data_IF_044073959333
#
_entry.id   IF_044073959333
#
_cell.length_a   1.000
_cell.length_b   1.000
_cell.length_c   1.000
_cell.angle_alpha   90.00
_cell.angle_beta   90.00
_cell.angle_gamma   90.00
#
_symmetry.space_group_name_H-M   'P 1'
#
loop_
_entity.id
_entity.type
_entity.pdbx_description
1 polymer ?
#
# COMPACT_ATOMS: atom_id res chain seq x y z
N UNK A 1 -9.33 -19.86 -7.02
CA UNK A 1 -10.27 -19.72 -7.17
C UNK A 1 -9.95 -18.71 -8.42
N UNK A 2 -11.08 -19.07 -9.16
CA UNK A 2 -10.78 -18.18 -10.95
C UNK A 2 -12.24 -16.98 -10.37
N UNK A 3 -11.91 -16.08 -10.85
CA UNK A 3 -12.73 -14.57 -10.64
C UNK A 3 -12.76 -14.16 -12.00
N UNK A 4 -13.75 -13.33 -12.56
CA UNK A 4 -13.52 -11.67 -13.25
C UNK A 4 -12.92 -11.13 -12.69
N UNK A 5 -12.28 -10.43 -13.72
CA UNK A 5 -11.42 -9.15 -13.06
C UNK A 5 -11.91 -8.14 -12.57
N UNK A 6 -12.73 -7.74 -13.41
CA UNK A 6 -14.07 -6.67 -12.72
C UNK A 6 -14.58 -6.66 -11.38
N UNK A 7 -14.88 -7.75 -10.66
CA UNK A 7 -15.35 -7.88 -9.54
C UNK A 7 -14.41 -7.24 -8.55
N UNK A 8 -15.17 -6.97 -7.60
CA UNK A 8 -15.15 -5.73 -6.28
C UNK A 8 -14.23 -6.93 -5.07
N UNK A 9 -13.06 -6.54 -5.21
CA UNK A 9 -12.12 -7.53 -3.85
C UNK A 9 -13.02 -7.69 -2.70
N UNK A 10 -14.24 -6.75 -2.24
CA UNK A 10 -14.43 -7.27 -1.06
C UNK A 10 -15.13 -8.70 -0.93
N UNK A 11 -15.90 -8.40 -2.32
CA UNK A 11 -17.03 -9.50 -2.73
C UNK A 11 -16.38 -10.52 -2.70
N UNK A 12 -15.44 -10.85 -3.30
CA UNK A 12 -14.21 -11.94 -3.46
C UNK A 12 -13.79 -12.34 -2.14
N UNK A 13 -13.50 -11.50 -1.30
CA UNK A 13 -12.58 -11.82 0.21
C UNK A 13 -13.79 -12.55 1.00
N UNK A 14 -14.99 -11.98 1.32
CA UNK A 14 -16.11 -12.57 1.71
C UNK A 14 -16.43 -13.67 1.16
N UNK A 15 -16.47 -13.76 -0.26
CA UNK A 15 -17.02 -15.04 -0.82
C UNK A 15 -16.29 -16.52 -0.14
N UNK A 16 -15.16 -15.96 -0.44
CA UNK A 16 -13.61 -17.02 -0.05
C UNK A 16 -13.60 -17.16 1.67
N UNK A 17 -13.53 -16.44 2.52
CA UNK A 17 -13.67 -16.66 3.82
C UNK A 17 -15.39 -17.41 4.68
N UNK A 18 -16.39 -17.05 3.95
CA UNK A 18 -17.56 -17.83 4.04
C UNK A 18 -17.48 -19.33 3.58
N UNK A 19 -16.22 -19.70 3.06
CA UNK A 19 -15.89 -20.93 2.31
C UNK A 19 -14.51 -21.80 3.21
N UNK A 20 -14.10 -21.03 4.11
CA UNK A 20 -13.04 -21.23 4.99
C UNK A 20 -11.45 -21.08 3.97
N UNK A 21 -11.17 -20.47 3.47
CA UNK A 21 -10.24 -19.76 2.59
C UNK A 21 -10.10 -18.35 2.47
N UNK A 22 -8.69 -18.15 2.64
CA UNK A 22 -8.47 -16.64 2.47
C UNK A 22 -7.22 -15.92 1.20
N UNK A 23 -6.87 -15.26 1.19
CA UNK A 23 -5.83 -14.79 0.61
C UNK A 23 -4.93 -13.93 1.28
N UNK A 24 -3.86 -13.93 2.06
CA UNK A 24 -3.37 -13.73 2.96
C UNK A 24 -3.16 -12.02 2.93
N UNK A 25 -2.95 -11.14 1.49
CA UNK A 25 -2.93 -10.06 1.30
C UNK A 25 -3.97 -8.94 0.70
N UNK A 26 -4.12 -8.55 2.18
CA UNK A 26 -5.64 -7.86 1.91
C UNK A 26 -5.28 -6.30 2.28
N UNK A 27 -5.75 -5.15 1.22
CA UNK A 27 -5.40 -3.75 1.44
C UNK A 27 -6.34 -3.23 2.92
N UNK A 28 -6.35 -2.11 3.34
CA UNK A 28 -7.01 -1.39 3.74
C UNK A 28 -8.50 -1.23 3.14
N UNK A 29 -8.52 -1.29 1.67
CA UNK A 29 -9.77 -0.32 0.74
C UNK A 29 -9.96 -1.77 0.26
N UNK A 30 -11.29 -2.58 0.43
CA UNK A 30 -11.41 -3.59 -0.56
C UNK A 30 -12.70 -3.15 -1.42
N UNK A 31 -12.77 -1.71 -1.18
CA UNK A 31 -14.02 -1.27 -2.70
C UNK A 31 -13.57 -1.23 -4.44
N UNK A 32 -12.27 -1.72 -4.29
CA UNK A 32 -11.50 -1.76 -5.66
C UNK A 32 -11.85 -3.12 -6.63
N UNK A 33 -11.66 -2.70 -7.72
CA UNK A 33 -11.80 -3.89 -8.73
C UNK A 33 -10.36 -4.74 -8.48
N UNK A 34 -10.72 -6.21 -9.05
CA UNK A 34 -9.54 -6.95 -9.27
C UNK A 34 -8.28 -6.35 -9.60
N UNK A 35 -8.86 -6.43 -11.19
CA UNK A 35 -8.14 -5.63 -12.39
C UNK A 35 -6.95 -4.61 -11.77
N UNK A 36 -7.79 -3.91 -11.46
CA UNK A 36 -7.32 -2.76 -10.54
C UNK A 36 -6.46 -3.04 -9.82
N UNK A 37 -6.27 -3.41 -8.48
CA UNK A 37 -5.26 -3.98 -7.40
C UNK A 37 -4.15 -4.32 -8.09
N UNK A 38 -4.58 -5.46 -8.92
CA UNK A 38 -3.27 -6.27 -9.63
C UNK A 38 -2.18 -5.28 -10.19
N UNK A 39 -3.09 -4.51 -11.50
CA UNK A 39 -2.29 -3.51 -12.40
C UNK A 39 -1.68 -2.92 -11.30
N UNK A 40 -1.90 -2.01 -10.35
CA UNK A 40 -0.99 -1.05 -9.52
C UNK A 40 -0.29 -1.42 -8.67
N UNK A 41 0.13 -3.23 -7.76
CA UNK A 41 0.93 -3.51 -6.83
C UNK A 41 0.05 -3.26 -5.86
N UNK A 42 -1.20 -3.48 -5.27
CA UNK A 42 -1.76 -3.55 -4.18
C UNK A 42 -1.17 -4.66 -3.37
N UNK A 43 -1.17 -4.28 -2.58
CA UNK A 43 -0.85 -4.60 -0.95
C UNK A 43 -1.19 -4.47 0.38
N UNK A 44 -1.20 -5.09 1.11
CA UNK A 44 -1.48 -5.84 2.82
C UNK A 44 -0.61 -5.20 3.44
N UNK A 45 -0.59 -5.85 4.68
CA UNK A 45 0.59 -5.73 5.62
C UNK A 45 0.72 -7.28 5.64
N UNK A 46 0.92 -8.27 4.86
CA UNK A 46 1.77 -10.01 4.92
C UNK A 46 2.61 -9.76 4.40
N UNK A 47 3.09 -8.37 3.88
CA UNK A 47 4.66 -8.62 3.15
C UNK A 47 4.79 -8.88 2.10
N UNK A 48 3.46 -9.08 1.12
CA UNK A 48 3.54 -9.80 -0.17
C UNK A 48 2.42 -8.82 -0.84
N UNK A 49 2.58 -8.53 -2.71
CA UNK A 49 2.10 -8.11 -3.37
C UNK A 49 0.62 -9.01 -3.32
N UNK A 50 -0.87 -8.36 -3.75
CA UNK A 50 -1.95 -8.99 -4.00
C UNK A 50 -1.67 -10.13 -5.24
N UNK A 51 -1.06 -9.79 -6.08
CA UNK A 51 -0.37 -9.84 -7.32
C UNK A 51 0.47 -11.26 -7.22
N UNK A 52 1.33 -11.50 -6.17
CA UNK A 52 1.86 -12.84 -5.67
C UNK A 52 0.90 -14.03 -5.99
N UNK A 53 -0.29 -13.83 -5.37
CA UNK A 53 -1.33 -14.93 -4.99
C UNK A 53 -1.61 -15.48 -6.85
N UNK A 54 -1.30 -14.43 -7.95
CA UNK A 54 -1.85 -14.63 -8.99
C UNK A 54 -1.07 -16.03 -9.95
N UNK A 55 -2.33 -16.82 -10.13
CA UNK A 55 -1.33 -18.31 -10.49
C UNK A 55 -1.91 -18.01 -11.97
N UNK A 56 -2.56 -17.86 -12.63
CA UNK A 56 -3.01 -17.65 -14.01
C UNK A 56 -4.00 -16.62 -14.07
N UNK A 57 -4.11 -15.61 -15.29
CA UNK A 57 -4.86 -14.95 -15.68
C UNK A 57 -5.01 -14.88 -17.70
N UNK A 58 -6.44 -14.56 -18.08
CA UNK A 58 -6.32 -14.56 -19.26
C UNK A 58 -6.89 -12.87 -19.81
N UNK A 59 -5.88 -12.79 -21.09
CA UNK A 59 -5.30 -11.30 -21.57
C UNK A 59 -6.79 -10.99 -22.72
N UNK A 60 -6.92 -10.48 -23.21
CA UNK A 60 -7.45 -10.06 -24.40
C UNK A 60 -6.43 -8.83 -24.94
N UNK A 61 -5.51 -8.97 -26.07
CA UNK A 61 -5.10 -8.17 -26.83
C UNK A 61 -5.24 -7.20 -27.49
N UNK A 62 -4.17 -6.37 -27.88
CA UNK A 62 -5.07 -5.24 -28.97
C UNK A 62 -5.11 -5.81 -30.11
N UNK A 63 -5.10 -6.93 -30.46
CA UNK A 63 -5.66 -7.32 -31.49
C UNK A 63 -6.76 -8.16 -31.83
N UNK A 64 -7.27 -8.13 -30.38
CA UNK A 64 -8.52 -9.44 -29.96
C UNK A 64 -8.53 -10.56 -29.53
N UNK A 65 -6.93 -10.79 -29.59
CA UNK A 65 -6.81 -12.48 -29.91
C UNK A 65 -6.63 -12.42 -27.68
N UNK A 66 -7.04 -13.72 -27.79
CA UNK A 66 -6.90 -13.82 -26.27
C UNK A 66 -5.73 -14.73 -25.80
N UNK A 67 -5.06 -14.89 -24.60
CA UNK A 67 -4.50 -15.00 -24.31
C UNK A 67 -3.68 -15.72 -22.94
N UNK A 68 -4.34 -16.92 -22.23
CA UNK A 68 -3.74 -17.62 -20.78
C UNK A 68 -2.52 -17.79 -20.78
N UNK A 69 -2.09 -16.79 -19.55
CA UNK A 69 -0.36 -16.58 -18.63
C UNK A 69 -0.73 -17.63 -17.40
N UNK A 70 0.31 -18.19 -17.40
CA UNK A 70 0.67 -18.84 -16.02
C UNK A 70 1.27 -18.85 -15.63
N UNK A 71 1.67 -19.15 -14.19
CA UNK A 71 2.91 -18.52 -12.96
C UNK A 71 4.00 -19.87 -13.96
N UNK A 72 5.02 -19.46 -13.83
CA UNK A 72 6.28 -20.00 -14.26
C UNK A 72 6.77 -19.29 -15.82
N UNK A 73 5.64 -18.52 -16.48
CA UNK A 73 6.26 -18.38 -17.20
C UNK A 73 6.34 -16.67 -17.46
N UNK A 74 7.86 -16.32 -17.90
CA UNK A 74 8.20 -14.85 -17.74
C UNK A 74 7.32 -14.14 -17.58
N UNK A 75 6.46 -13.91 -18.81
CA UNK A 75 5.18 -12.85 -19.13
C UNK A 75 4.41 -12.59 -18.27
N UNK A 76 4.05 -13.91 -17.26
CA UNK A 76 3.68 -13.38 -15.71
C UNK A 76 4.43 -11.91 -14.53
N UNK A 77 5.78 -12.27 -15.16
CA UNK A 77 6.40 -11.16 -14.13
C UNK A 77 6.48 -9.66 -14.59
N UNK A 78 5.64 -9.62 -15.97
CA UNK A 78 5.54 -8.40 -16.63
C UNK A 78 3.92 -8.32 -15.99
N UNK A 79 2.60 -9.12 -16.24
CA UNK A 79 1.44 -8.65 -16.52
C UNK A 79 1.01 -8.49 -14.53
N UNK A 80 1.62 -9.15 -13.94
CA UNK A 80 1.51 -9.21 -12.15
C UNK A 80 1.40 -7.52 -12.01
N UNK A 81 2.32 -6.89 -12.49
CA UNK A 81 1.92 -5.16 -11.99
C UNK A 81 2.41 -4.50 -13.66
N UNK A 82 0.79 -4.33 -14.42
CA UNK A 82 1.23 -3.96 -15.76
C UNK A 82 0.59 -2.68 -16.06
N UNK A 83 0.22 -1.94 -14.76
CA UNK A 83 -0.31 -0.81 -15.46
C UNK A 83 -1.84 -0.93 -16.18
N UNK A 84 -2.12 -1.62 -16.39
CA UNK A 84 -3.05 -2.26 -17.95
C UNK A 84 -2.74 -1.97 -18.88
N UNK A 85 -1.59 -2.13 -19.03
CA UNK A 85 -0.63 -1.29 -20.11
C UNK A 85 -0.47 -2.86 -21.52
N UNK A 86 -0.65 -3.76 -21.43
CA UNK A 86 -0.15 -5.04 -22.46
C UNK A 86 -1.90 -5.91 -22.56
N UNK A 87 -2.97 -5.57 -22.26
CA UNK A 87 -4.30 -6.11 -22.47
C UNK A 87 -5.22 -5.62 -21.21
N UNK A 88 -6.05 -6.37 -21.57
CA UNK A 88 -7.54 -6.34 -21.02
C UNK A 88 -7.66 -7.47 -20.21
N UNK A 89 -7.45 -7.44 -18.89
CA UNK A 89 -7.32 -8.31 -17.68
C UNK A 89 -9.16 -9.30 -17.90
N UNK A 90 -9.01 -10.01 -17.79
CA UNK A 90 -10.43 -10.78 -18.33
C UNK A 90 -10.62 -11.49 -17.01
N UNK A 91 -9.82 -12.62 -16.71
CA UNK A 91 -10.18 -13.22 -15.46
C UNK A 91 -8.90 -13.69 -14.86
N UNK A 92 -8.78 -13.70 -13.83
CA UNK A 92 -7.66 -14.24 -12.79
C UNK A 92 -8.04 -15.58 -12.02
N UNK A 93 -7.15 -16.19 -11.95
CA UNK A 93 -6.62 -17.77 -10.56
C UNK A 93 -6.06 -17.26 -9.40
N UNK A 94 -6.34 -17.44 -8.69
CA UNK A 94 -5.84 -16.85 -7.13
C UNK A 94 -5.08 -18.36 -6.43
N UNK A 95 -4.37 -17.95 -5.94
CA UNK A 95 -4.27 -19.42 -5.04
C UNK A 95 -4.67 -18.66 -3.48
N UNK A 96 -5.20 -19.63 -3.00
CA UNK A 96 -5.78 -19.27 -1.74
C UNK A 96 -5.29 -20.29 -0.26
N UNK A 97 -5.30 -20.07 0.77
CA UNK A 97 -4.87 -20.75 1.75
C UNK A 97 -5.62 -20.70 2.74
N UNK A 98 -6.02 -22.04 3.33
CA UNK A 98 -6.94 -21.97 4.66
C UNK A 98 -7.34 -21.02 5.51
N UNK A 99 -8.65 -20.54 6.13
CA UNK A 99 -8.59 -19.59 6.67
C UNK A 99 -7.85 -19.49 8.06
N UNK A 100 -7.14 -18.45 8.65
CA UNK A 100 -6.71 -18.53 9.98
C UNK A 100 -7.36 -17.53 10.98
N UNK A 101 -7.08 -17.56 12.17
CA UNK A 101 -6.90 -16.52 13.05
C UNK A 101 -5.79 -15.80 13.24
N UNK A 102 -6.06 -14.22 13.42
CA UNK A 102 -4.92 -13.94 13.78
C UNK A 102 -5.01 -13.02 15.43
N UNK A 103 -4.42 -13.18 16.63
CA UNK A 103 -3.78 -12.40 17.43
C UNK A 103 -3.24 -11.23 16.90
N UNK A 104 -3.98 -9.66 17.59
CA UNK A 104 -3.11 -8.90 16.47
C UNK A 104 -2.98 -7.94 18.32
N UNK A 105 -1.73 -7.55 18.37
CA UNK A 105 -1.30 -6.97 19.38
C UNK A 105 -0.94 -5.86 19.06
N UNK A 106 -1.34 -4.45 19.57
CA UNK A 106 -1.18 -3.07 19.15
C UNK A 106 -0.35 -2.36 20.51
N UNK A 107 0.70 -1.76 19.97
CA UNK A 107 1.15 -1.07 21.23
C UNK A 107 2.07 0.08 20.57
N UNK A 108 2.34 1.18 22.28
CA UNK A 108 3.06 2.17 21.24
C UNK A 108 4.50 1.79 21.59
N UNK A 109 5.58 2.44 20.95
CA UNK A 109 6.83 2.58 20.70
C UNK A 109 7.19 3.85 20.39
N UNK A 110 8.96 4.33 21.50
CA UNK A 110 9.39 5.57 20.67
C UNK A 110 10.39 5.16 19.37
N UNK A 111 10.42 6.11 18.15
CA UNK A 111 11.23 5.79 17.30
C UNK A 111 12.57 5.17 17.30
N UNK A 112 13.24 5.38 18.34
CA UNK A 112 14.22 4.92 18.64
C UNK A 112 14.34 3.56 19.10
N UNK A 113 13.13 3.10 19.36
CA UNK A 113 13.18 1.93 19.97
C UNK A 113 12.56 0.49 18.63
N UNK A 114 11.29 1.47 18.27
CA UNK A 114 10.88 -0.11 16.73
C UNK A 114 11.89 0.20 15.59
N UNK A 115 12.27 1.81 15.49
CA UNK A 115 13.42 1.54 14.19
C UNK A 115 14.25 0.54 13.88
N UNK A 116 15.20 0.14 15.02
CA UNK A 116 16.28 -0.51 14.72
C UNK A 116 15.54 -2.25 15.35
N UNK A 117 14.58 -2.23 15.70
CA UNK A 117 13.64 -3.50 15.53
C UNK A 117 12.83 -4.03 14.41
N UNK A 118 13.15 -3.18 13.53
CA UNK A 118 11.87 -4.01 12.56
C UNK A 118 12.34 -4.73 11.52
N UNK A 119 13.69 -5.13 11.47
CA UNK A 119 14.17 -6.85 10.89
C UNK A 119 13.85 -7.56 11.73
N UNK A 120 14.04 -7.34 12.82
CA UNK A 120 13.54 -8.81 13.66
C UNK A 120 12.30 -9.21 13.54
N UNK A 121 11.34 -7.93 14.10
CA UNK A 121 10.13 -8.15 13.62
C UNK A 121 9.16 -8.68 12.55
N UNK A 122 9.81 -8.29 11.35
CA UNK A 122 9.54 -8.78 10.00
C UNK A 122 9.50 -10.32 9.76
N UNK A 123 10.72 -10.75 10.55
CA UNK A 123 10.78 -12.19 10.47
C UNK A 123 9.85 -13.02 11.82
N UNK A 124 10.00 -12.39 12.70
CA UNK A 124 9.03 -13.17 14.03
C UNK A 124 7.52 -13.12 13.75
N UNK A 125 7.10 -12.37 13.18
CA UNK A 125 5.46 -12.13 13.03
C UNK A 125 4.98 -12.05 11.88
N UNK A 126 4.01 -13.19 11.17
CA UNK A 126 3.04 -13.37 10.25
C UNK A 126 2.54 -11.75 9.81
N UNK A 127 2.56 -10.63 10.28
CA UNK A 127 2.04 -9.47 10.06
C UNK A 127 2.43 -8.04 11.03
N UNK A 128 3.15 -7.32 9.84
CA UNK A 128 3.42 -5.88 11.02
C UNK A 128 3.10 -4.78 10.19
N UNK A 129 2.64 -3.86 11.09
CA UNK A 129 2.55 -2.59 10.76
C UNK A 129 2.80 -1.53 11.50
N UNK A 130 3.26 -0.28 10.73
CA UNK A 130 4.13 0.70 12.42
C UNK A 130 2.72 1.88 11.69
N UNK A 131 2.01 2.50 12.16
CA UNK A 131 1.56 3.88 12.35
C UNK A 131 2.44 4.48 13.10
N UNK A 132 2.93 5.10 12.06
CA UNK A 132 4.24 6.45 12.55
C UNK A 132 3.18 7.37 12.97
N UNK A 133 3.06 8.53 14.04
CA UNK A 133 2.84 9.90 14.27
C UNK A 133 3.71 10.72 14.45
N UNK A 134 2.82 11.46 12.93
CA UNK A 134 4.15 13.05 12.36
C UNK A 134 3.92 13.93 13.84
N UNK A 135 5.25 14.15 14.50
CA UNK A 135 5.38 15.49 15.67
C UNK A 135 5.21 14.91 16.85
N UNK A 136 5.40 13.66 16.90
CA UNK A 136 4.94 12.59 18.14
C UNK A 136 6.41 12.10 18.79
N UNK A 137 7.33 11.66 18.00
CA UNK A 137 8.33 10.77 18.31
C UNK A 137 7.85 9.39 18.11
N UNK A 138 7.05 8.85 17.53
CA UNK A 138 6.05 7.68 18.49
C UNK A 138 5.54 6.58 17.19
N UNK A 139 5.90 5.73 16.94
CA UNK A 139 4.80 5.18 16.46
C UNK A 139 4.25 3.61 17.28
N UNK A 140 3.14 3.48 16.17
CA UNK A 140 2.36 2.62 17.26
C UNK A 140 3.03 1.44 16.20
N UNK A 141 3.13 0.50 16.95
CA UNK A 141 3.58 -0.77 16.60
C UNK A 141 2.32 -1.95 16.59
N UNK A 142 2.10 -2.52 15.14
CA UNK A 142 0.93 -3.54 15.02
C UNK A 142 1.59 -4.76 14.73
N UNK A 143 1.69 -5.82 16.07
CA UNK A 143 2.45 -7.10 14.87
C UNK A 143 1.30 -7.95 15.16
N UNK A 144 0.50 -9.09 13.90
CA UNK A 144 -0.13 -9.96 14.20
C UNK A 144 0.18 -11.83 13.59
N UNK A 145 -0.11 -12.42 14.66
CA UNK A 145 0.37 -13.81 14.59
C UNK A 145 -0.70 -14.76 14.23
N UNK A 146 -0.53 -15.81 13.67
CA UNK A 146 -1.65 -17.06 13.31
C UNK A 146 -1.78 -17.68 14.68
N UNK A 147 -2.55 -17.79 14.95
CA UNK A 147 -3.21 -18.49 16.16
C UNK A 147 -4.13 -19.77 15.96
N UNK A 148 -4.51 -20.78 16.39
CA UNK A 148 -5.46 -21.73 16.79
C UNK A 148 -7.01 -20.75 16.86
N UNK A 149 -8.05 -21.30 16.26
CA UNK A 149 -9.31 -20.15 16.59
C UNK A 149 -9.91 -20.22 17.97
N UNK A 150 -9.57 -21.21 18.84
CA UNK A 150 -9.80 -21.67 19.96
C UNK A 150 -9.37 -21.05 20.96
N UNK A 151 -8.16 -20.35 20.80
CA UNK A 151 -7.07 -19.82 21.64
C UNK A 151 -8.03 -18.70 22.59
N UNK A 152 -8.05 -18.23 23.51
CA UNK A 152 -8.48 -17.17 24.71
C UNK A 152 -7.30 -16.20 24.53
N UNK A 153 -8.09 -15.16 24.68
CA UNK A 153 -7.14 -13.99 24.83
C UNK A 153 -8.43 -12.86 25.41
N UNK A 154 -7.52 -12.05 26.24
CA UNK A 154 -8.12 -10.93 26.33
C UNK A 154 -8.02 -9.72 25.50
N UNK A 155 -9.40 -9.48 24.79
CA UNK A 155 -9.76 -8.40 23.78
C UNK A 155 -9.85 -7.14 24.65
N UNK A 156 -8.88 -5.96 24.12
CA UNK A 156 -9.45 -5.01 24.46
C UNK A 156 -9.91 -3.87 23.43
N UNK A 157 -9.99 -4.42 21.90
CA UNK A 157 -10.67 -3.62 21.00
C UNK A 157 -11.94 -4.17 21.18
N UNK A 158 -13.13 -3.74 21.00
CA UNK A 158 -14.57 -4.38 20.41
C UNK A 158 -14.78 -3.02 19.14
N UNK A 159 -15.70 -3.53 18.37
CA UNK A 159 -16.20 -2.82 17.33
C UNK A 159 -16.45 -1.57 17.63
N UNK A 160 -16.98 -1.21 19.21
CA UNK A 160 -17.51 -0.05 19.58
C UNK A 160 -16.49 1.25 19.58
N UNK A 161 -14.96 0.72 20.33
CA UNK A 161 -14.10 1.20 20.83
C UNK A 161 -13.18 1.61 19.67
N UNK A 162 -13.46 0.61 18.52
CA UNK A 162 -12.56 0.96 16.97
C UNK A 162 -13.55 2.10 16.29
N UNK A 163 -14.89 2.18 16.31
CA UNK A 163 -15.72 3.01 15.63
C UNK A 163 -15.44 4.86 16.47
N UNK A 164 -15.59 4.69 17.90
CA UNK A 164 -15.15 5.63 18.65
C UNK A 164 -13.77 6.36 18.37
N UNK A 165 -12.65 5.87 18.46
CA UNK A 165 -11.19 5.72 18.04
C UNK A 165 -11.47 6.33 16.34
N UNK A 166 -12.26 5.86 15.43
CA UNK A 166 -11.98 6.02 14.12
C UNK A 166 -13.28 7.93 14.38
N UNK A 167 -13.99 8.17 14.93
CA UNK A 167 -14.78 8.83 14.89
C UNK A 167 -14.34 10.22 15.39
N UNK A 168 -13.44 10.28 16.55
CA UNK A 168 -12.85 11.32 17.24
C UNK A 168 -11.54 11.80 16.54
N UNK A 169 -11.02 10.98 15.96
CA UNK A 169 -9.85 11.15 14.81
C UNK A 169 -9.92 11.72 13.64
N UNK A 170 -11.00 11.23 12.70
CA UNK A 170 -11.85 12.22 12.33
C UNK A 170 -11.98 13.40 12.14
N UNK A 171 -12.62 13.78 13.76
CA UNK A 171 -13.42 15.50 13.59
C UNK A 171 -11.72 15.91 14.24
N UNK A 172 -10.94 15.48 15.00
CA UNK A 172 -9.77 16.28 15.18
C UNK A 172 -8.90 17.03 13.76
N UNK A 173 -8.84 15.71 12.75
CA UNK A 173 -8.24 16.14 11.13
C UNK A 173 -9.06 16.93 10.49
N UNK A 174 -10.56 17.12 10.48
CA UNK A 174 -10.87 18.05 10.12
C UNK A 174 -10.55 19.27 9.96
N UNK A 175 -10.68 19.88 12.24
CA UNK A 175 -10.53 21.16 12.57
C UNK A 175 -8.66 21.33 12.24
N UNK A 176 -8.02 20.56 12.04
CA UNK A 176 -6.60 20.42 10.91
C UNK A 176 -6.65 20.96 10.13
N UNK A 177 -7.25 20.83 9.34
CA UNK A 177 -7.51 20.66 7.78
C UNK A 177 -7.82 22.40 7.54
N UNK A 178 -9.08 22.99 8.35
CA UNK A 178 -9.28 24.66 8.41
C UNK A 178 -8.22 24.91 8.87
N UNK A 179 -7.29 24.85 9.83
CA UNK A 179 -6.62 25.43 11.19
C UNK A 179 -5.28 24.47 11.08
N UNK A 180 -4.36 24.89 9.63
CA UNK A 180 -3.22 23.41 9.59
C UNK A 180 -2.36 24.06 10.84
N UNK A 181 -1.90 24.73 11.03
CA UNK A 181 -0.90 24.99 12.88
C UNK A 181 -1.04 24.16 13.92
N UNK A 182 -2.60 23.53 14.27
CA UNK A 182 -3.26 22.71 15.26
C UNK A 182 -2.63 21.16 14.78
N UNK A 183 -2.25 20.64 13.57
CA UNK A 183 -1.95 19.28 13.13
C UNK A 183 -0.69 18.43 14.65
N UNK A 184 0.31 19.75 14.63
CA UNK A 184 1.43 18.79 15.71
C UNK A 184 0.32 18.67 16.80
N UNK A 185 -0.23 19.58 17.54
CA UNK A 185 -0.91 19.10 18.39
C UNK A 185 -2.19 18.43 18.64
N UNK A 186 -2.97 18.27 17.13
CA UNK A 186 -3.89 16.97 17.24
C UNK A 186 -3.13 15.05 17.61
N UNK A 187 -2.02 15.64 16.59
CA UNK A 187 -1.65 14.05 16.46
C UNK A 187 -1.13 13.74 17.90
N UNK A 188 -0.32 14.76 18.79
CA UNK A 188 -0.26 14.77 20.50
C UNK A 188 -1.34 14.19 21.14
N UNK A 189 -2.86 15.10 20.46
CA UNK A 189 -3.55 14.20 21.30
C UNK A 189 -4.32 13.05 20.94
N UNK A 190 -4.42 12.84 19.92
CA UNK A 190 -4.79 11.50 19.31
C UNK A 190 -3.78 10.49 19.77
N UNK A 191 -2.72 10.49 19.58
CA UNK A 191 -1.45 9.32 20.01
C UNK A 191 -1.99 9.65 21.96
N UNK A 192 -2.01 10.51 22.36
CA UNK A 192 -2.61 9.90 23.69
C UNK A 192 -3.77 9.68 24.30
N UNK A 193 -4.83 9.83 23.58
CA UNK A 193 -6.02 9.38 23.88
C UNK A 193 -6.43 7.98 22.89
N UNK A 194 -5.40 7.42 22.48
CA UNK A 194 -5.47 6.06 21.48
C UNK A 194 -4.52 5.22 21.03
N UNK A 195 -3.29 6.19 20.95
CA UNK A 195 -2.58 5.03 20.79
C UNK A 195 -1.11 5.38 22.39
N UNK A 196 -1.30 5.13 23.13
CA UNK A 196 -0.70 5.68 24.27
C UNK A 196 -0.33 4.11 25.16
N UNK A 197 -1.13 2.88 24.93
CA UNK A 197 -1.86 1.90 25.79
C UNK A 197 -1.58 0.56 24.46
N UNK A 198 -1.35 -0.38 25.06
CA UNK A 198 -1.58 -1.91 24.89
C UNK A 198 -2.41 -2.40 24.56
N UNK A 199 -2.97 -2.85 23.57
CA UNK A 199 -4.42 -3.59 23.44
C UNK A 199 -4.29 -5.00 22.23
N UNK A 200 -5.02 -5.80 22.89
CA UNK A 200 -5.16 -7.11 21.55
C UNK A 200 -6.83 -7.20 21.49
N UNK A 201 -6.28 -8.45 20.31
CA UNK A 201 -7.44 -8.54 19.62
C UNK A 201 -7.61 -9.63 18.48
N UNK A 202 -8.78 -10.54 18.33
CA UNK A 202 -8.33 -11.38 17.52
C UNK A 202 -9.59 -11.42 16.61
N UNK A 203 -8.94 -12.06 15.35
CA UNK A 203 -10.41 -12.17 13.66
C UNK A 203 -9.67 -12.79 12.96
N UNK A 204 -10.66 -12.85 12.08
CA UNK A 204 -10.17 -13.74 10.98
C UNK A 204 -9.46 -12.22 10.19
N UNK A 205 -8.31 -13.29 9.10
CA UNK A 205 -7.62 -11.68 8.50
C UNK A 205 -8.22 -10.66 7.92
N UNK A 206 -9.40 -10.98 7.21
CA UNK A 206 -10.45 -9.93 6.89
C UNK A 206 -10.86 -8.93 7.93
N UNK A 207 -11.53 -9.38 8.73
CA UNK A 207 -11.75 -8.60 9.68
C UNK A 207 -10.62 -7.88 10.86
N UNK A 208 -9.64 -8.51 10.84
CA UNK A 208 -8.75 -7.99 11.73
C UNK A 208 -7.89 -7.04 10.62
N UNK A 209 -7.63 -7.03 9.58
CA UNK A 209 -7.07 -6.12 8.44
C UNK A 209 -8.04 -4.90 7.75
N UNK A 210 -8.72 -5.29 7.10
CA UNK A 210 -9.84 -4.38 6.27
C UNK A 210 -10.59 -3.02 7.17
N UNK A 211 -10.34 -2.23 6.50
CA UNK A 211 -10.90 -0.66 7.01
C UNK A 211 -11.78 -0.53 5.51
N UNK A 212 -13.13 -0.79 5.71
CA UNK A 212 -14.42 -0.33 5.13
C UNK A 212 -14.85 0.74 4.91
N UNK A 213 -14.28 1.56 3.75
CA UNK A 213 -14.21 2.71 2.87
C UNK A 213 -13.76 3.89 4.39
N UNK A 214 -12.71 4.93 3.90
CA UNK A 214 -12.42 5.74 4.34
C UNK A 214 -12.79 6.79 4.57
N UNK A 215 -14.33 7.43 3.89
CA UNK A 215 -15.28 8.55 3.91
C UNK A 215 -14.93 9.78 3.81
N UNK A 216 -13.97 10.02 2.99
CA UNK A 216 -13.21 11.18 3.40
C UNK A 216 -12.83 11.28 1.87
N UNK A 217 -12.72 12.71 1.00
CA UNK A 217 -11.66 12.72 0.12
C UNK A 217 -10.47 12.93 0.84
N UNK A 218 -9.27 12.02 0.20
CA UNK A 218 -7.91 12.21 1.09
C UNK A 218 -7.28 12.10 -0.35
N UNK A 219 -6.48 13.00 -0.11
CA UNK A 219 -5.06 12.32 -1.31
C UNK A 219 -3.68 11.64 -0.53
N UNK A 220 -3.41 10.62 -1.29
CA UNK A 220 -2.00 9.54 -0.75
C UNK A 220 -0.73 9.66 -1.45
N UNK A 221 -0.14 10.00 -0.71
CA UNK A 221 1.37 9.41 -1.34
C UNK A 221 2.05 8.50 -0.56
N UNK A 222 2.26 7.15 -1.39
CA UNK A 222 2.85 6.20 -1.14
C UNK A 222 4.74 6.14 -1.50
N UNK A 223 5.12 5.80 -0.92
CA UNK A 223 6.52 5.46 -1.56
C UNK A 223 7.23 4.30 -0.82
N UNK A 224 7.93 3.34 -1.72
CA UNK A 224 8.76 2.51 -1.07
C UNK A 224 10.18 2.77 -0.77
N UNK A 225 11.22 2.48 0.08
CA UNK A 225 12.58 2.35 -0.05
C UNK A 225 12.90 0.97 0.81
N UNK A 226 14.33 0.79 0.20
CA UNK A 226 14.87 -0.63 0.46
C UNK A 226 14.99 -0.62 2.06
N UNK A 227 14.75 -2.05 2.36
CA UNK A 227 14.78 -1.52 4.16
C UNK A 227 15.91 -1.77 4.87
N UNK A 228 16.79 -2.08 4.23
CA UNK A 228 18.67 -2.16 4.44
C UNK A 228 18.54 -0.28 4.92
N UNK A 229 18.69 0.86 4.33
CA UNK A 229 18.57 2.11 4.31
C UNK A 229 17.66 2.85 4.73
N UNK A 230 16.34 1.97 4.90
CA UNK A 230 15.07 2.35 5.50
C UNK A 230 15.26 3.69 6.95
N UNK A 231 15.89 2.80 7.79
CA UNK A 231 16.49 3.60 9.26
C UNK A 231 17.09 5.33 8.89
N UNK A 232 17.69 5.05 7.67
CA UNK A 232 18.38 6.60 7.08
C UNK A 232 17.69 7.11 6.79
N UNK A 233 16.78 6.53 5.71
CA UNK A 233 15.80 7.65 5.10
C UNK A 233 14.42 8.01 5.71
N UNK A 234 14.15 7.25 7.02
CA UNK A 234 13.62 7.66 7.73
C UNK A 234 13.79 9.04 8.76
N UNK A 235 14.71 9.05 8.59
CA UNK A 235 15.31 10.13 10.13
C UNK A 235 15.16 11.35 8.73
N UNK A 236 15.71 11.25 7.68
CA UNK A 236 15.64 12.74 6.81
C UNK A 236 14.52 12.96 6.81
N UNK A 237 13.21 12.00 6.35
CA UNK A 237 12.05 12.32 6.44
C UNK A 237 11.30 12.83 7.10
N UNK A 238 11.67 12.37 8.54
CA UNK A 238 11.23 12.80 9.88
C UNK A 238 11.28 14.45 10.01
N UNK A 239 12.55 14.46 9.45
CA UNK A 239 13.28 16.21 9.46
C UNK A 239 12.34 16.96 8.47
N UNK A 240 12.35 16.17 7.38
CA UNK A 240 11.70 17.28 6.73
C UNK A 240 9.93 17.84 7.19
N UNK A 241 9.55 16.57 7.81
CA UNK A 241 8.04 16.38 7.85
C UNK A 241 8.15 17.44 9.03
N UNK A 242 8.48 17.06 10.14
CA UNK A 242 8.83 18.65 11.09
C UNK A 242 8.88 19.83 11.07
N UNK A 243 9.90 20.21 9.82
CA UNK A 243 9.43 21.68 8.84
C UNK A 243 8.09 22.19 9.00
N UNK A 244 6.90 21.19 8.28
CA UNK A 244 5.79 21.62 8.14
C UNK A 244 4.83 21.52 9.22
N UNK A 245 5.07 21.27 10.63
CA UNK A 245 4.68 21.07 11.48
C UNK A 245 3.83 22.58 11.65
N UNK A 246 3.81 23.36 11.19
CA UNK A 246 3.02 24.80 10.96
C UNK A 246 1.73 25.04 9.99
N UNK A 247 2.18 24.22 9.22
CA UNK A 247 1.45 24.70 7.65
C UNK A 247 1.24 23.18 7.02
N UNK A 248 1.33 21.91 8.09
CA UNK A 248 0.23 20.90 8.27
C UNK A 248 -0.21 20.08 7.00
N UNK A 249 0.60 19.16 6.61
CA UNK A 249 -0.11 18.68 5.16
C UNK A 249 -0.16 17.08 6.19
N UNK A 250 0.52 16.51 6.88
CA UNK A 250 0.09 15.35 7.20
C UNK A 250 -0.61 15.48 8.45
N UNK A 251 -2.00 14.88 8.35
CA UNK A 251 -3.25 15.09 9.10
C UNK A 251 -3.43 13.59 9.65
N UNK A 252 -2.81 12.59 9.46
CA UNK A 252 -3.47 10.60 10.47
C UNK A 252 -1.37 10.22 10.16
N UNK A 253 -1.65 9.43 10.88
CA UNK A 253 -0.45 8.58 11.09
C UNK A 253 -0.13 7.77 9.70
N UNK A 254 1.30 8.00 9.65
CA UNK A 254 1.61 7.27 8.84
C UNK A 254 1.43 6.07 8.33
N UNK A 255 1.51 5.25 7.76
CA UNK A 255 1.64 3.50 7.54
C UNK A 255 2.96 3.42 6.94
N UNK A 256 3.78 2.95 8.02
CA UNK A 256 4.99 1.81 7.66
C UNK A 256 4.41 0.59 7.55
N UNK A 257 4.94 -0.60 6.03
CA UNK A 257 4.87 -1.78 6.07
C UNK A 257 5.75 -1.99 5.33
N UNK A 258 6.16 -3.51 5.24
CA UNK A 258 6.82 -4.33 5.01
C UNK A 258 6.33 -4.81 3.78
N UNK A 259 7.21 -5.26 2.56
CA UNK A 259 7.12 -5.96 1.13
C UNK A 259 8.07 -6.49 0.61
N UNK A 260 8.33 -8.01 0.76
CA UNK A 260 8.99 -8.96 0.20
C UNK A 260 9.28 -9.29 -1.11
N UNK A 261 11.20 -9.07 -1.36
CA UNK A 261 11.24 -9.12 -3.28
C UNK A 261 10.40 -10.33 -3.76
N UNK A 262 9.62 -9.45 -4.95
CA UNK A 262 9.29 -10.74 -6.04
C UNK A 262 10.08 -10.19 -7.19
N UNK A 263 9.34 -10.78 -8.06
CA UNK A 263 10.25 -11.18 -9.46
C UNK A 263 8.98 -9.94 -11.02
N UNK A 264 8.04 -9.66 -10.16
CA UNK A 264 7.20 -8.44 -10.68
C UNK A 264 7.98 -7.35 -11.51
N UNK A 265 7.95 -7.03 -12.68
CA UNK A 265 8.53 -6.19 -13.62
C UNK A 265 8.81 -4.84 -13.23
N UNK A 266 7.46 -4.05 -13.02
CA UNK A 266 7.06 -3.08 -12.58
C UNK A 266 6.64 -2.98 -10.99
N UNK A 267 6.83 -4.01 -10.40
CA UNK A 267 6.84 -4.19 -8.82
C UNK A 267 7.97 -3.08 -7.88
N UNK A 268 7.43 -2.23 -6.89
CA UNK A 268 8.24 -1.88 -6.20
C UNK A 268 9.32 -2.66 -5.14
N UNK A 269 8.63 -3.95 -5.08
CA UNK A 269 9.74 -4.74 -4.35
C UNK A 269 10.28 -5.89 -5.46
N UNK A 270 10.94 -5.47 -6.97
CA UNK A 270 11.14 -6.35 -7.28
C UNK A 270 12.99 -6.67 -7.06
N UNK A 271 12.75 -7.82 -7.07
CA UNK A 271 14.19 -7.82 -6.22
C UNK A 271 14.95 -7.73 -5.42
N UNK A 272 14.54 -6.48 -4.25
CA UNK A 272 14.78 -6.14 -3.14
C UNK A 272 13.63 -6.12 -2.10
N UNK A 273 13.92 -6.54 -0.69
CA UNK A 273 12.77 -6.28 0.17
C UNK A 273 13.00 -5.03 0.44
N UNK A 274 11.30 -4.08 0.33
CA UNK A 274 11.20 -2.86 0.38
C UNK A 274 10.33 -2.67 2.12
N UNK A 275 10.28 -1.55 2.75
CA UNK A 275 9.66 -0.85 3.46
C UNK A 275 8.89 0.36 2.47
N UNK A 276 7.78 0.48 3.01
CA UNK A 276 6.48 1.38 2.07
C UNK A 276 6.42 2.68 3.39
N UNK A 277 5.79 3.74 3.09
CA UNK A 277 5.35 4.92 3.71
C UNK A 277 4.70 5.78 3.37
N UNK A 278 3.77 5.42 3.81
CA UNK A 278 1.81 6.37 2.57
C UNK A 278 2.24 7.45 3.72
N UNK A 279 2.31 8.86 2.90
CA UNK A 279 1.33 10.44 3.39
C UNK A 279 0.31 10.52 2.88
N UNK A 280 -0.50 11.05 3.68
CA UNK A 280 -1.82 11.34 3.80
C UNK A 280 -1.81 12.94 3.87
N UNK A 281 -2.57 13.69 2.95
CA UNK A 281 -3.20 14.64 2.78
C UNK A 281 -4.55 14.76 2.38
N UNK A 282 -5.66 15.77 3.32
CA UNK A 282 -7.09 15.70 3.30
C UNK A 282 -7.19 16.65 1.98
N UNK A 283 -6.37 17.78 1.18
CA UNK A 283 -6.64 18.16 0.49
C UNK A 283 -5.42 18.89 0.30
N UNK A 284 -4.75 18.31 -0.96
CA UNK A 284 -3.75 18.63 -1.74
C UNK A 284 -4.08 20.13 -2.60
N UNK A 285 -5.09 20.85 -2.75
CA UNK A 285 -5.72 21.68 -3.34
C UNK A 285 -4.90 22.79 -2.76
N UNK A 286 -3.82 23.28 -1.17
CA UNK A 286 -3.12 24.05 -0.87
C UNK A 286 -1.80 23.68 -1.33
N UNK A 287 -1.39 25.22 -1.73
CA UNK A 287 0.20 25.28 -2.41
C UNK A 287 0.95 24.53 -0.96
N UNK A 288 0.59 24.78 -0.18
CA UNK A 288 1.75 23.53 0.80
C UNK A 288 1.84 22.74 0.68
N UNK A 289 0.19 21.59 0.54
CA UNK A 289 -0.05 20.52 0.90
C UNK A 289 1.18 20.22 -0.14
N UNK A 290 1.18 20.55 -1.60
CA UNK A 290 1.82 20.37 -2.76
C UNK A 290 3.46 19.87 -2.85
N UNK A 291 3.54 21.18 -1.98
CA UNK A 291 5.18 21.18 -1.71
C UNK A 291 5.64 20.31 -1.17
N UNK A 292 5.00 20.21 0.11
CA UNK A 292 5.25 19.39 1.09
C UNK A 292 5.23 17.58 0.40
N UNK A 293 4.02 17.35 -0.32
CA UNK A 293 4.39 16.24 -1.06
C UNK A 293 5.64 15.73 -1.78
N UNK A 294 5.91 17.05 -2.53
CA UNK A 294 7.70 16.87 -3.73
C UNK A 294 8.24 16.95 -2.64
N UNK A 295 8.99 18.02 -1.61
CA UNK A 295 9.92 17.97 -0.54
C UNK A 295 10.18 16.42 -0.22
N UNK A 296 8.90 15.44 0.09
CA UNK A 296 9.19 14.01 0.43
C UNK A 296 9.92 13.37 -0.64
N UNK A 297 9.06 13.48 -1.89
CA UNK A 297 9.56 12.65 -3.13
C UNK A 297 10.51 13.16 -3.05
N UNK A 298 11.33 14.31 -3.70
CA UNK A 298 12.96 14.16 -3.87
C UNK A 298 13.34 13.31 -2.89
N UNK A 299 13.35 13.23 -1.29
CA UNK A 299 13.94 12.26 -0.27
C UNK A 299 13.85 10.69 -1.23
N UNK A 300 12.43 10.33 -1.29
CA UNK A 300 12.36 8.74 -1.93
C UNK A 300 13.28 8.58 -3.22
N UNK A 301 12.95 9.44 -3.78
CA UNK A 301 13.68 9.82 -5.63
C UNK A 301 15.32 9.51 -4.96
N UNK A 302 16.17 10.09 -3.94
CA UNK A 302 17.49 10.51 -3.77
C UNK A 302 18.02 9.27 -4.06
N UNK A 303 17.29 8.15 -2.70
CA UNK A 303 17.55 6.97 -2.22
C UNK A 303 17.00 6.05 -2.98
N UNK A 304 16.58 6.45 -4.61
CA UNK A 304 16.06 5.54 -5.59
C UNK A 304 14.69 4.64 -4.99
N UNK A 305 13.86 5.65 -3.70
CA UNK A 305 12.71 4.93 -3.71
C UNK A 305 11.56 4.93 -4.95
N UNK A 306 10.54 3.98 -4.72
CA UNK A 306 9.87 3.85 -6.00
C UNK A 306 8.13 3.92 -5.29
N UNK A 307 7.31 4.90 -6.25
CA UNK A 307 5.64 5.20 -5.90
C UNK A 307 5.13 4.16 -5.68
N UNK A 308 3.88 4.14 -4.82
CA UNK A 308 2.88 3.21 -5.59
C UNK A 308 2.43 3.55 -6.44
N UNK A 309 2.23 3.04 -7.32
CA UNK A 309 1.11 2.86 -8.73
C UNK A 309 -0.06 3.87 -8.57
N UNK A 310 -0.91 3.10 -8.08
CA UNK A 310 -2.40 3.58 -7.44
C UNK A 310 -2.47 4.81 -6.63
N UNK A 311 -1.64 5.55 -6.60
CA UNK A 311 -1.54 6.74 -5.31
C UNK A 311 -0.73 7.61 -6.80
N UNK A 312 -0.59 9.13 -5.57
CA UNK A 312 0.01 10.46 -6.38
C UNK A 312 1.43 10.52 -5.96
N UNK A 313 1.70 10.48 -7.53
CA UNK A 313 3.26 11.20 -7.04
C UNK A 313 3.62 11.87 -8.90
N UNK A 314 4.68 12.90 -8.42
CA UNK A 314 4.74 13.58 -9.85
C UNK A 314 6.19 13.38 -10.62
N UNK A 315 7.02 11.78 -9.96
CA UNK A 315 8.47 11.33 -11.03
C UNK A 315 7.61 11.49 -12.36
N UNK A 316 8.83 11.28 -13.21
CA UNK A 316 8.22 11.41 -14.80
C UNK A 316 8.92 10.04 -15.30
N UNK A 317 8.85 10.05 -16.16
CA UNK A 317 9.71 8.91 -17.08
C UNK A 317 11.07 8.57 -16.77
N UNK A 318 12.07 10.10 -16.56
CA UNK A 318 13.26 10.49 -17.15
C UNK A 318 13.77 9.74 -15.44
N UNK A 319 12.87 9.82 -13.92
CA UNK A 319 13.09 9.43 -13.11
C UNK A 319 13.17 7.73 -12.94
N UNK A 320 11.94 7.63 -13.00
CA UNK A 320 11.20 6.53 -12.97
C UNK A 320 12.35 5.18 -14.41
N UNK A 321 12.34 5.36 -15.29
CA UNK A 321 13.40 4.55 -16.14
C UNK A 321 14.83 4.39 -15.16
N UNK A 322 15.29 5.08 -14.02
CA UNK A 322 16.44 4.94 -13.58
C UNK A 322 16.41 4.12 -12.09
N UNK A 323 15.20 4.26 -11.66
CA UNK A 323 14.58 3.34 -10.82
C UNK A 323 13.75 1.94 -10.68
N UNK A 324 13.30 2.08 -11.45
CA UNK A 324 12.79 0.76 -12.40
C UNK A 324 13.61 -0.65 -13.45
N UNK A 325 14.27 -1.08 -13.05
CA UNK A 325 15.43 -2.21 -13.98
C UNK A 325 14.92 -2.80 -15.19
N UNK A 326 13.69 -3.02 -14.29
CA UNK A 326 13.15 -3.86 -16.24
C UNK A 326 12.51 -2.41 -16.80
N UNK A 327 12.05 -1.30 -16.50
CA UNK A 327 11.43 -0.57 -17.47
C UNK A 327 11.50 -0.68 -18.87
N UNK A 328 12.49 -0.72 -18.93
CA UNK A 328 12.49 -0.67 -20.93
C UNK A 328 12.29 -1.84 -21.13
N UNK A 329 12.67 -3.12 -20.86
CA UNK A 329 12.40 -4.31 -20.80
C UNK A 329 10.65 -4.72 -21.19
N UNK A 330 9.64 -3.77 -20.25
CA UNK A 330 8.65 -3.59 -20.12
C UNK A 330 8.04 -2.83 -21.21
N UNK A 331 8.86 -1.27 -21.87
CA UNK A 331 8.52 -0.99 -23.12
C UNK A 331 8.16 -1.61 -24.06
N UNK A 332 9.22 -2.42 -24.31
CA UNK A 332 9.79 -3.59 -25.45
C UNK A 332 8.41 -4.14 -25.70
N UNK A 333 8.31 -4.69 -24.37
CA UNK A 333 7.09 -6.04 -24.56
C UNK A 333 5.52 -5.18 -24.55
N UNK A 334 5.49 -4.05 -24.18
CA UNK A 334 4.13 -3.46 -24.13
C UNK A 334 3.87 -3.55 -25.77
N UNK A 335 5.05 -2.52 -26.57
CA UNK A 335 4.80 -2.41 -27.93
C UNK A 335 4.37 -3.52 -29.03
N UNK A 336 5.13 -4.91 -28.53
CA UNK A 336 4.94 -5.45 -29.51
C UNK A 336 3.25 -6.28 -28.91
N UNK A 337 3.12 -6.13 -27.94
CA UNK A 337 1.46 -6.34 -27.11
C UNK A 337 0.67 -5.74 -27.74
N UNK A 338 1.03 -4.20 -27.62
CA UNK A 338 0.14 -3.23 -28.15
C UNK A 338 1.03 -2.07 -29.22
N UNK A 339 1.01 -2.61 -30.42
CA UNK A 339 1.83 -2.10 -31.34
C UNK A 339 0.89 -0.70 -31.97
N UNK A 340 -0.10 -0.31 -31.92
CA UNK A 340 -1.65 0.80 -32.04
C UNK A 340 -1.77 1.41 -30.67
N UNK A 341 -1.00 1.10 -29.27
CA UNK A 341 -1.33 2.10 -28.33
C UNK A 341 -2.72 2.02 -27.59
N UNK A 342 -3.68 1.09 -28.18
CA UNK A 342 -4.55 1.22 -27.72
C UNK A 342 -5.37 0.86 -26.46
N UNK A 343 -4.35 0.71 -25.46
CA UNK A 343 -3.86 0.08 -24.07
C UNK A 343 -3.44 1.84 -23.06
N UNK A 344 -3.07 2.84 -23.90
CA UNK A 344 -2.26 3.92 -23.59
C UNK A 344 -3.53 4.78 -23.06
N UNK A 345 -3.51 5.17 -22.27
CA UNK A 345 -4.25 6.35 -21.97
C UNK A 345 -3.37 7.75 -22.10
N UNK A 346 -3.70 9.10 -22.04
CA UNK A 346 -2.99 9.92 -22.10
C UNK A 346 -1.68 10.23 -20.24
N UNK A 347 -2.15 9.79 -19.73
CA UNK A 347 -0.93 9.68 -18.74
C UNK A 347 -0.02 8.33 -18.57
N UNK A 348 -0.53 7.47 -19.86
CA UNK A 348 0.27 6.18 -19.54
C UNK A 348 1.41 6.49 -20.75
N UNK A 349 0.63 7.26 -21.79
CA UNK A 349 1.40 7.78 -23.29
C UNK A 349 2.72 8.96 -22.69
N UNK A 350 2.24 9.39 -21.82
CA UNK A 350 3.66 10.47 -21.07
C UNK A 350 4.78 9.52 -20.14
N UNK A 351 4.34 8.67 -19.63
CA UNK A 351 4.74 7.85 -18.04
C UNK A 351 6.08 7.16 -19.57
N UNK A 352 5.33 6.59 -20.33
CA UNK A 352 6.38 6.03 -21.13
C UNK A 352 7.08 6.80 -22.09
N UNK A 353 6.96 7.88 -22.14
CA UNK A 353 7.21 8.64 -23.38
C UNK A 353 7.15 8.11 -24.79
N UNK A 354 6.05 7.60 -24.93
CA UNK A 354 5.58 7.28 -26.11
C UNK A 354 4.93 8.05 -27.27
N UNK A 355 5.16 8.00 -28.00
CA UNK A 355 4.58 8.89 -29.55
C UNK A 355 3.24 8.93 -29.54
N UNK A 356 2.29 9.77 -29.61
CA UNK A 356 1.24 9.71 -30.22
C UNK A 356 0.98 9.36 -31.73
N UNK A 357 0.54 8.78 -31.95
CA UNK A 357 0.16 8.28 -33.77
C UNK A 357 -1.03 9.35 -34.07
N UNK A 358 -0.96 10.01 -34.32
CA UNK A 358 -2.32 10.60 -35.16
C UNK A 358 -3.24 9.89 -35.89
#
# INVERSE_FOLDING_TARGET
VTVQSGLILGDLLEAIEAKGWCIPCLPDINTITIGGALATGTHGTSGKLLSEYMTSCTLVLADGSIQTISDGEELMNAVRVSLGALGVMSTVTFKCEPLYTLHVKEFPENDSEWLPKIKERIKKHDFLRILWMPHTDHGYVITGDKIDPDTEINEDLGPAYLKHRRTASKILYKYSHVYPWITAIANKIIHKAFFSTTKEHKGSLYQATVTKSRGSVIELAEWTIGLDIFPKVFEELKTEINKWSNKSFIHIPMDVRFIQKDNSWLSYAYKQDMVTMGCVSRNAATADSYEAFKSIEKIFLKYGGKPHWGKRFAAKNTELSKIYSKWEDFKVLRRKMDPTNKFLNPYLTELFNEKKEH
#
